data_IF_139488803151
#
_entry.id   IF_139488803151
#
_cell.length_a   1.000
_cell.length_b   1.000
_cell.length_c   1.000
_cell.angle_alpha   90.00
_cell.angle_beta   90.00
_cell.angle_gamma   90.00
#
_symmetry.space_group_name_H-M   'P 1'
#
loop_
_entity.id
_entity.type
_entity.pdbx_description
1 polymer ?
#
# COMPACT_ATOMS: atom_id res chain seq x y z
N UNK A 1 -9.38 -8.78 9.25
CA UNK A 1 -9.65 -9.12 8.15
C UNK A 1 -9.05 -8.12 7.33
N UNK A 2 -8.31 -8.38 6.19
CA UNK A 2 -6.85 -7.43 5.45
C UNK A 2 -8.09 -7.60 3.90
N UNK A 3 -7.86 -6.14 3.81
CA UNK A 3 -7.82 -5.73 2.73
C UNK A 3 -7.00 -6.30 1.44
N UNK A 4 -7.14 -7.44 0.51
CA UNK A 4 -5.91 -7.21 -0.69
C UNK A 4 -6.31 -6.94 -1.89
N UNK A 5 -5.84 -5.93 -2.01
CA UNK A 5 -6.26 -5.42 -2.98
C UNK A 5 -5.22 -5.92 -4.73
N UNK A 6 -5.85 -6.11 -5.87
CA UNK A 6 -5.83 -6.18 -7.02
C UNK A 6 -5.56 -5.15 -7.86
N UNK A 7 -5.15 -5.28 -8.82
CA UNK A 7 -4.69 -4.12 -10.08
C UNK A 7 -5.92 -3.57 -10.15
N UNK A 8 -5.96 -2.58 -10.16
CA UNK A 8 -7.25 -1.53 -10.98
C UNK A 8 -8.40 -1.64 -9.92
N UNK A 9 -8.24 -2.62 -8.74
CA UNK A 9 -8.98 -2.75 -7.46
C UNK A 9 -9.33 -0.92 -6.66
N UNK A 10 -10.45 -0.39 -6.40
CA UNK A 10 -10.37 0.60 -5.77
C UNK A 10 -11.20 0.17 -4.17
N UNK A 11 -10.83 0.91 -3.32
CA UNK A 11 -11.38 0.58 -2.04
C UNK A 11 -11.81 1.51 -1.23
N UNK A 12 -13.19 1.54 -0.94
CA UNK A 12 -13.70 2.58 -0.13
C UNK A 12 -13.66 2.33 1.50
N UNK A 13 -12.64 3.27 2.15
CA UNK A 13 -11.99 2.47 3.41
C UNK A 13 -13.58 3.06 4.58
N UNK A 14 -14.18 3.92 3.92
CA UNK A 14 -15.76 4.45 4.58
C UNK A 14 -16.22 3.22 5.15
N UNK A 15 -16.82 2.51 3.46
CA UNK A 15 -17.15 1.12 3.88
C UNK A 15 -17.14 -0.28 4.40
N UNK A 16 -15.41 -0.17 4.52
CA UNK A 16 -14.66 -1.43 4.88
C UNK A 16 -14.44 -1.11 6.13
N UNK A 17 -14.02 0.11 6.87
CA UNK A 17 -13.37 0.59 7.99
C UNK A 17 -14.36 1.78 8.26
N UNK A 18 -15.93 1.99 8.75
CA UNK A 18 -15.79 2.74 9.69
C UNK A 18 -15.44 3.01 11.02
N UNK A 19 -15.21 5.17 10.85
CA UNK A 19 -14.69 5.45 11.96
C UNK A 19 -12.91 5.12 12.16
N UNK A 20 -12.21 4.98 10.95
CA UNK A 20 -10.79 5.13 10.63
C UNK A 20 -10.03 5.81 11.46
N UNK A 21 -9.67 5.52 12.49
CA UNK A 21 -8.71 6.67 13.24
C UNK A 21 -6.92 6.95 12.99
N UNK A 22 -6.52 5.27 12.92
CA UNK A 22 -5.27 5.40 12.53
C UNK A 22 -5.03 4.29 11.58
N UNK A 23 -4.15 4.33 10.66
CA UNK A 23 -3.50 3.42 9.52
C UNK A 23 -1.95 3.26 9.60
N UNK A 24 -1.60 1.77 9.77
CA UNK A 24 -0.37 1.24 9.56
C UNK A 24 0.07 0.82 7.88
N UNK A 25 1.06 1.10 7.77
CA UNK A 25 1.14 0.70 6.26
C UNK A 25 2.48 0.15 5.92
N UNK A 26 2.44 -1.22 5.73
CA UNK A 26 4.10 -2.13 5.61
C UNK A 26 4.16 -2.76 3.91
N UNK A 27 5.07 -2.46 3.47
CA UNK A 27 6.11 -3.26 2.35
C UNK A 27 6.83 -4.17 2.56
N UNK A 28 6.17 -5.27 2.30
CA UNK A 28 6.88 -6.82 2.04
C UNK A 28 7.03 -6.94 0.95
N UNK A 29 8.51 -7.81 0.71
CA UNK A 29 8.79 -8.11 -0.78
C UNK A 29 9.33 -9.43 -0.73
N UNK A 30 9.48 -10.47 -1.43
CA UNK A 30 10.83 -11.53 -1.36
C UNK A 30 12.32 -11.00 -2.08
N UNK A 31 12.99 -11.45 -1.58
CA UNK A 31 14.73 -11.13 -1.59
C UNK A 31 14.98 -11.74 -2.99
N UNK A 32 15.57 -11.72 -3.60
CA UNK A 32 16.53 -11.95 -4.85
C UNK A 32 16.44 -13.26 -4.38
N UNK A 33 16.08 -14.55 -5.21
CA UNK A 33 16.66 -15.37 -5.21
C UNK A 33 17.86 -15.92 -5.82
N UNK A 34 18.36 -15.20 -6.66
CA UNK A 34 19.71 -15.03 -7.18
C UNK A 34 20.28 -14.35 -7.43
N UNK A 35 21.38 -13.70 -6.42
CA UNK A 35 22.44 -12.79 -6.65
C UNK A 35 22.75 -12.28 -8.11
N UNK A 36 22.17 -11.15 -8.48
CA UNK A 36 23.13 -10.25 -9.57
C UNK A 36 23.71 -9.14 -9.23
N UNK A 37 23.83 -9.12 -8.01
CA UNK A 37 24.92 -7.76 -7.79
C UNK A 37 24.49 -6.62 -7.45
N UNK A 38 23.00 -6.43 -6.89
CA UNK A 38 22.27 -5.33 -6.93
C UNK A 38 20.65 -5.63 -6.21
N UNK A 39 20.17 -4.72 -5.25
CA UNK A 39 19.51 -5.23 -4.17
C UNK A 39 18.03 -4.55 -4.93
N UNK A 40 16.64 -4.82 -4.63
CA UNK A 40 15.61 -4.42 -4.84
C UNK A 40 15.11 -3.33 -4.23
N UNK A 41 15.10 -1.90 -4.47
CA UNK A 41 15.33 -0.36 -3.89
C UNK A 41 13.81 -0.09 -4.19
N UNK A 42 13.29 -0.40 -2.82
CA UNK A 42 11.74 -0.18 -3.11
C UNK A 42 11.05 0.89 -1.78
N UNK A 43 10.27 1.90 -2.47
CA UNK A 43 9.88 2.68 -1.79
C UNK A 43 7.89 2.70 -1.47
N UNK A 44 7.49 3.03 -0.19
CA UNK A 44 6.07 3.67 0.01
C UNK A 44 6.15 5.14 0.26
N UNK A 45 5.33 5.50 -0.85
CA UNK A 45 4.72 6.73 -0.74
C UNK A 45 3.05 7.04 -0.46
N UNK A 46 2.90 7.74 0.32
CA UNK A 46 1.37 8.29 0.62
C UNK A 46 1.56 9.93 0.25
N UNK A 47 0.39 9.69 -0.80
CA UNK A 47 0.21 11.34 -0.86
C UNK A 47 -1.50 11.30 -0.35
N UNK A 48 -1.07 13.00 0.64
CA UNK A 48 -2.49 13.62 0.85
C UNK A 48 -2.93 14.22 0.01
N UNK A 49 -4.27 14.32 -0.40
CA UNK A 49 -4.67 15.25 -1.36
C UNK A 49 -5.76 16.36 -0.54
N UNK A 50 -5.66 17.13 -1.26
CA UNK A 50 -6.77 18.16 -0.56
C UNK A 50 -7.83 18.00 -1.85
N UNK A 51 -9.04 18.87 -1.11
CA UNK A 51 -10.19 19.12 -2.17
C UNK A 51 -9.87 19.56 -3.54
N UNK A 52 -10.36 18.55 -4.49
CA UNK A 52 -10.57 18.97 -5.92
C UNK A 52 -11.70 19.79 -5.97
N UNK A 53 -11.61 21.52 -6.07
CA UNK A 53 -12.37 22.12 -6.88
C UNK A 53 -13.32 21.92 -7.92
#
# INVERSE_FOLDING_TARGET
>A
MGISLSKGERVSLEKVAPGLEAVLVGLGWDVKKVDTGIDYDLDVSVFMLGSNE
#
